data_IF_808949640970
#
_entry.id   IF_808949640970
#
_cell.length_a   1.000
_cell.length_b   1.000
_cell.length_c   1.000
_cell.angle_alpha   90.00
_cell.angle_beta   90.00
_cell.angle_gamma   90.00
#
_symmetry.space_group_name_H-M   'P 1'
#
loop_
_entity.id
_entity.type
_entity.pdbx_description
1 polymer ?
#
# COMPACT_ATOMS: atom_id res chain seq x y z
N UNK A 1 48.42 29.83 13.56
CA UNK A 1 47.11 29.26 14.37
C UNK A 1 46.25 29.93 13.84
N UNK A 2 45.18 29.37 13.30
CA UNK A 2 43.95 29.93 12.54
C UNK A 2 42.29 29.55 13.19
N UNK A 3 42.58 30.50 13.72
CA UNK A 3 40.96 30.33 14.97
C UNK A 3 39.76 30.30 13.60
N UNK A 4 38.94 28.94 13.28
CA UNK A 4 37.69 29.31 12.82
C UNK A 4 36.82 29.55 13.75
N UNK A 5 35.67 30.26 13.48
CA UNK A 5 34.81 31.20 14.28
C UNK A 5 33.75 29.78 14.43
N UNK A 6 33.05 30.64 15.72
CA UNK A 6 32.20 29.87 16.26
C UNK A 6 31.01 29.89 15.87
N UNK A 7 30.82 28.55 14.92
CA UNK A 7 29.72 28.76 14.51
C UNK A 7 29.00 27.05 14.92
N UNK A 8 29.09 26.63 16.00
CA UNK A 8 28.17 25.83 16.60
C UNK A 8 27.07 26.59 17.17
N UNK A 9 26.15 26.92 16.47
CA UNK A 9 24.64 27.46 16.93
C UNK A 9 24.53 26.15 17.85
N UNK A 10 24.70 25.92 19.12
CA UNK A 10 23.57 25.42 20.03
C UNK A 10 22.81 25.45 19.68
N UNK A 11 21.74 24.01 18.79
CA UNK A 11 20.80 23.53 18.22
C UNK A 11 19.86 23.73 20.03
N UNK A 12 19.61 24.65 20.70
CA UNK A 12 19.33 25.13 21.81
C UNK A 12 17.85 24.11 22.06
N UNK A 13 18.13 22.64 22.83
CA UNK A 13 16.84 22.00 22.63
C UNK A 13 15.54 22.17 22.59
N UNK A 14 15.12 22.03 20.97
CA UNK A 14 13.39 22.44 21.29
C UNK A 14 13.19 21.56 22.32
N UNK A 15 11.96 22.07 23.01
CA UNK A 15 11.60 21.23 23.96
C UNK A 15 10.28 20.12 23.37
N UNK A 16 10.44 19.16 23.22
CA UNK A 16 9.46 18.41 22.43
C UNK A 16 8.23 17.86 23.49
N UNK A 17 7.22 18.46 23.42
CA UNK A 17 6.10 18.62 24.78
C UNK A 17 5.49 16.58 24.27
N UNK A 18 4.95 16.00 24.86
CA UNK A 18 4.24 14.67 24.62
C UNK A 18 3.39 14.86 24.08
N UNK A 19 2.56 15.64 23.52
CA UNK A 19 1.85 15.96 22.40
C UNK A 19 2.28 15.78 20.83
N UNK A 20 3.63 16.67 20.31
CA UNK A 20 4.92 16.44 19.55
C UNK A 20 5.23 14.77 19.51
N UNK A 21 5.71 14.54 20.57
CA UNK A 21 5.96 12.78 20.41
C UNK A 21 4.56 11.97 19.53
N UNK A 22 3.65 12.32 20.44
CA UNK A 22 2.21 12.03 19.77
C UNK A 22 2.49 11.96 18.21
N UNK A 23 2.32 13.15 17.83
CA UNK A 23 2.57 13.36 16.65
C UNK A 23 3.52 12.56 15.51
N UNK A 24 4.95 12.82 16.61
CA UNK A 24 5.80 11.37 15.77
C UNK A 24 5.45 10.36 15.48
N UNK A 25 5.07 9.87 16.77
CA UNK A 25 4.46 8.46 17.06
C UNK A 25 3.77 7.94 15.75
N UNK A 26 2.57 9.00 15.60
CA UNK A 26 1.35 8.92 14.77
C UNK A 26 1.71 8.78 13.21
N UNK A 27 2.79 9.92 13.02
CA UNK A 27 3.68 9.65 11.86
C UNK A 27 4.34 8.39 11.62
N UNK A 28 5.07 7.93 12.37
CA UNK A 28 6.02 6.74 11.91
C UNK A 28 5.03 5.47 11.89
N UNK A 29 4.09 5.28 12.60
CA UNK A 29 3.18 4.48 12.40
C UNK A 29 2.21 4.56 11.05
N UNK A 30 1.68 5.90 10.46
CA UNK A 30 0.75 5.86 9.57
C UNK A 30 1.93 5.91 8.28
N UNK A 31 3.64 5.69 8.33
CA UNK A 31 3.97 5.39 6.97
C UNK A 31 4.65 3.90 7.07
N UNK A 32 4.50 3.35 8.35
CA UNK A 32 4.72 1.74 8.46
C UNK A 32 3.07 1.39 7.40
N UNK A 33 2.20 2.16 8.04
CA UNK A 33 0.63 1.46 7.13
C UNK A 33 0.24 1.68 5.86
N UNK A 34 1.31 2.96 5.28
CA UNK A 34 1.52 2.96 4.15
C UNK A 34 2.08 1.75 2.96
N UNK A 35 3.28 1.85 3.71
CA UNK A 35 4.08 0.82 3.13
C UNK A 35 3.72 -0.65 2.91
N UNK A 36 3.30 -0.92 4.23
CA UNK A 36 2.06 -2.20 4.07
C UNK A 36 0.99 -1.87 3.39
N UNK A 37 0.33 -1.30 2.87
CA UNK A 37 -0.81 -1.25 1.83
C UNK A 37 0.11 -1.45 0.70
N UNK A 38 0.62 -0.57 0.65
CA UNK A 38 1.96 -0.61 -0.90
C UNK A 38 1.96 -1.91 -1.34
N UNK A 39 2.60 -2.77 -0.18
CA UNK A 39 2.82 -4.50 -0.91
C UNK A 39 2.01 -4.97 -1.04
N UNK A 40 0.92 -5.18 -0.11
CA UNK A 40 -0.73 -5.62 -0.49
C UNK A 40 -1.20 -5.38 -1.65
N UNK A 41 -1.05 -3.97 -1.80
CA UNK A 41 -1.37 -3.36 -3.41
C UNK A 41 -0.78 -4.16 -4.59
N UNK A 42 0.47 -4.54 -4.20
CA UNK A 42 1.20 -4.75 -5.06
C UNK A 42 1.08 -6.79 -5.67
N UNK A 43 1.41 -7.06 -4.44
CA UNK A 43 0.73 -8.62 -4.57
C UNK A 43 -1.01 -9.03 -5.14
N UNK A 44 -1.85 -8.04 -4.71
CA UNK A 44 -3.09 -7.84 -5.29
C UNK A 44 -2.93 -7.44 -7.11
N UNK A 45 -2.05 -6.72 -7.37
CA UNK A 45 -1.83 -6.62 -9.27
C UNK A 45 -1.19 -7.43 -9.39
N UNK A 46 -0.46 -8.29 -8.92
CA UNK A 46 0.43 -9.28 -9.62
C UNK A 46 -1.32 -10.68 -9.47
N UNK A 47 -1.69 -10.64 -8.70
CA UNK A 47 -3.26 -11.83 -9.09
C UNK A 47 -3.61 -11.13 -10.21
N UNK A 48 -4.10 -9.91 -9.96
CA UNK A 48 -4.87 -9.19 -10.97
C UNK A 48 -4.83 -9.54 -12.89
N UNK A 49 -3.14 -9.47 -12.83
CA UNK A 49 -2.49 -9.73 -13.95
C UNK A 49 -1.98 -11.67 -14.31
N UNK A 50 -2.54 -12.05 -12.94
CA UNK A 50 -2.36 -13.92 -13.42
C UNK A 50 -3.85 -14.11 -13.68
N UNK A 51 -5.16 -13.10 -13.21
CA UNK A 51 -6.31 -13.55 -13.46
C UNK A 51 -6.86 -12.74 -15.10
N UNK A 52 -6.05 -11.98 -15.49
CA UNK A 52 -6.56 -10.99 -16.72
C UNK A 52 -5.47 -12.40 -17.96
N UNK A 53 -4.44 -13.12 -17.36
CA UNK A 53 -3.77 -13.71 -18.32
C UNK A 53 -4.74 -15.04 -18.65
N UNK A 54 -4.63 -15.59 -17.24
CA UNK A 54 -6.11 -17.20 -17.15
C UNK A 54 -7.26 -16.51 -18.02
N UNK A 55 -7.96 -15.53 -17.78
CA UNK A 55 -9.01 -15.08 -18.70
C UNK A 55 -8.67 -15.26 -20.20
N UNK A 56 -7.76 -14.92 -20.87
CA UNK A 56 -7.31 -14.78 -22.13
C UNK A 56 -7.27 -16.24 -22.72
N UNK A 57 -6.56 -16.67 -21.42
CA UNK A 57 -6.07 -18.47 -22.02
C UNK A 57 -7.91 -19.43 -22.11
N UNK A 58 -8.68 -18.76 -20.94
CA UNK A 58 -9.65 -19.79 -21.00
C UNK A 58 -10.71 -19.30 -22.01
N UNK A 59 -10.78 -17.77 -22.59
CA UNK A 59 -11.65 -17.18 -23.36
C UNK A 59 -11.28 -18.27 -24.95
N UNK A 60 -9.63 -18.82 -24.99
CA UNK A 60 -9.25 -19.49 -26.27
C UNK A 60 -9.79 -20.99 -26.30
N UNK A 61 -10.07 -21.44 -24.76
CA UNK A 61 -10.42 -22.33 -24.54
C UNK A 61 -11.27 -22.55 -25.73
N UNK A 62 -11.63 -24.16 -25.67
CA UNK A 62 -13.08 -24.84 -26.32
C UNK A 62 -14.05 -24.81 -24.89
N UNK A 63 -15.20 -23.79 -25.36
CA UNK A 63 -16.26 -24.06 -24.65
C UNK A 63 -17.51 -24.98 -24.61
N UNK A 64 -17.35 -26.38 -25.18
CA UNK A 64 -17.95 -27.67 -24.97
C UNK A 64 -16.64 -28.62 -24.33
N UNK A 65 -15.77 -28.36 -23.89
CA UNK A 65 -15.07 -29.13 -22.89
C UNK A 65 -14.90 -28.55 -21.55
N UNK A 66 -15.07 -29.28 -20.65
CA UNK A 66 -15.00 -29.02 -19.06
C UNK A 66 -13.84 -28.03 -18.73
N UNK A 67 -13.27 -27.68 -18.14
CA UNK A 67 -12.15 -26.93 -17.13
C UNK A 67 -11.89 -27.38 -16.44
N UNK A 68 -10.45 -28.04 -15.84
CA UNK A 68 -10.15 -28.26 -14.61
C UNK A 68 -10.09 -26.79 -13.80
N UNK A 69 -10.79 -27.05 -12.60
CA UNK A 69 -10.94 -26.04 -11.93
C UNK A 69 -9.98 -26.79 -10.17
N UNK A 70 -9.45 -26.01 -10.01
CA UNK A 70 -8.37 -26.31 -8.66
C UNK A 70 -9.07 -25.85 -7.45
N UNK A 71 -9.68 -26.33 -6.46
CA UNK A 71 -10.17 -26.53 -5.23
C UNK A 71 -9.19 -26.74 -3.89
N UNK A 72 -8.51 -26.43 -3.21
CA UNK A 72 -7.02 -26.37 -2.24
C UNK A 72 -6.21 -27.29 -3.24
N UNK A 73 -6.21 -28.71 -2.48
CA UNK A 73 -5.59 -29.70 -3.46
C UNK A 73 -6.09 -30.46 -4.44
N UNK A 74 -7.50 -30.15 -4.51
CA UNK A 74 -8.33 -31.32 -5.27
C UNK A 74 -8.62 -30.25 -7.04
N UNK A 75 -8.78 -31.25 -8.22
CA UNK A 75 -9.18 -30.78 -9.28
C UNK A 75 -10.41 -31.12 -9.49
N UNK A 76 -11.20 -30.30 -10.11
CA UNK A 76 -12.90 -30.75 -10.62
C UNK A 76 -13.01 -30.08 -11.79
N UNK A 77 -13.87 -31.19 -12.49
CA UNK A 77 -14.31 -30.93 -14.15
C UNK A 77 -15.62 -29.64 -13.85
N UNK A 78 -15.34 -28.58 -14.35
CA UNK A 78 -15.76 -27.18 -14.30
C UNK A 78 -16.79 -27.10 -15.78
N UNK A 79 -17.92 -26.68 -16.07
CA UNK A 79 -18.88 -26.02 -17.05
C UNK A 79 -17.58 -24.90 -17.64
N UNK A 80 -17.15 -24.86 -19.02
CA UNK A 80 -16.53 -23.42 -19.38
C UNK A 80 -17.20 -22.52 -18.66
N UNK A 81 -18.45 -21.63 -19.25
CA UNK A 81 -19.37 -20.88 -18.45
C UNK A 81 -19.54 -20.65 -17.37
N UNK A 82 -19.24 -21.56 -16.73
CA UNK A 82 -18.95 -21.31 -14.84
C UNK A 82 -17.75 -21.12 -14.37
N UNK A 83 -16.99 -21.92 -15.07
CA UNK A 83 -15.74 -20.97 -15.01
C UNK A 83 -14.98 -19.54 -15.68
N UNK A 84 -15.02 -19.35 -16.22
CA UNK A 84 -15.73 -17.93 -17.13
C UNK A 84 -16.76 -16.85 -15.99
N UNK A 85 -17.48 -17.44 -15.57
CA UNK A 85 -18.21 -16.61 -14.67
C UNK A 85 -17.77 -16.14 -13.21
N UNK A 86 -17.05 -17.38 -12.92
CA UNK A 86 -16.23 -17.49 -11.71
C UNK A 86 -15.00 -16.33 -11.57
N UNK A 87 -14.43 -16.35 -13.05
CA UNK A 87 -13.30 -15.94 -13.11
C UNK A 87 -13.33 -14.08 -13.49
N UNK A 88 -14.26 -13.79 -13.62
CA UNK A 88 -14.94 -12.18 -14.17
C UNK A 88 -15.54 -11.84 -12.41
N UNK A 89 -15.92 -12.82 -12.07
CA UNK A 89 -16.30 -12.41 -10.55
C UNK A 89 -15.19 -12.05 -9.39
N UNK A 90 -14.14 -12.96 -9.61
CA UNK A 90 -12.55 -12.68 -8.80
C UNK A 90 -12.13 -11.66 -9.44
N UNK A 91 -11.53 -11.69 -10.66
CA UNK A 91 -11.25 -10.19 -11.32
C UNK A 91 -11.94 -9.28 -10.81
N UNK A 92 -13.38 -8.96 -10.66
CA UNK A 92 -14.46 -7.88 -10.00
C UNK A 92 -13.74 -7.43 -8.59
N UNK A 93 -13.88 -8.87 -8.07
CA UNK A 93 -13.47 -8.71 -6.34
C UNK A 93 -11.92 -8.11 -5.99
N UNK A 94 -10.71 -8.36 -6.99
CA UNK A 94 -9.85 -7.72 -6.87
C UNK A 94 -9.99 -6.44 -7.28
N UNK A 95 -9.87 -5.96 -8.13
CA UNK A 95 -10.10 -4.44 -8.53
C UNK A 95 -11.12 -3.74 -7.37
N UNK A 96 -12.18 -4.16 -6.58
CA UNK A 96 -12.45 -3.55 -5.57
C UNK A 96 -11.48 -3.82 -4.21
N UNK A 97 -11.01 -4.52 -3.92
CA UNK A 97 -9.70 -4.59 -2.72
C UNK A 97 -8.57 -3.71 -3.32
N UNK A 98 -8.23 -3.46 -4.77
CA UNK A 98 -7.20 -2.71 -5.04
C UNK A 98 -8.00 -1.42 -4.79
N UNK A 99 -8.86 -0.83 -5.39
CA UNK A 99 -9.52 0.46 -5.02
C UNK A 99 -9.97 1.05 -3.37
N UNK A 100 -10.34 0.02 -2.83
CA UNK A 100 -10.04 -0.24 -1.37
C UNK A 100 -8.88 0.59 -0.71
N UNK A 101 -7.60 -0.23 -1.00
CA UNK A 101 -6.78 -0.22 -0.03
C UNK A 101 -5.67 1.36 -0.81
N UNK A 102 -5.82 1.90 -2.09
CA UNK A 102 -5.87 3.17 -2.38
C UNK A 102 -6.77 4.47 -1.54
N UNK A 103 -7.87 4.24 -1.72
CA UNK A 103 -8.40 4.83 -0.78
C UNK A 103 -8.04 5.14 0.28
N UNK A 104 -7.57 3.81 0.95
CA UNK A 104 -7.00 3.77 2.31
C UNK A 104 -5.56 4.65 2.60
N UNK A 105 -4.70 4.33 1.68
CA UNK A 105 -3.62 5.04 1.06
C UNK A 105 -3.78 6.18 1.03
N UNK A 106 -4.37 6.74 0.48
CA UNK A 106 -5.06 8.25 -0.35
C UNK A 106 -5.15 8.92 1.31
N UNK A 107 -6.24 8.31 2.60
CA UNK A 107 -6.72 8.58 3.35
C UNK A 107 -5.21 8.77 4.53
N UNK A 108 -4.65 7.94 4.54
CA UNK A 108 -3.20 7.69 5.39
C UNK A 108 -2.25 9.21 4.68
N UNK A 109 -2.43 9.17 3.81
CA UNK A 109 -1.18 10.33 3.31
C UNK A 109 -1.76 11.99 3.46
N UNK A 110 -2.83 11.70 3.12
CA UNK A 110 -3.88 13.26 4.09
C UNK A 110 -3.00 13.81 5.29
N UNK A 111 -3.56 12.51 5.90
CA UNK A 111 -3.17 12.32 7.63
C UNK A 111 -1.36 13.23 7.46
N UNK A 112 -0.74 12.30 7.07
CA UNK A 112 0.54 12.30 7.19
C UNK A 112 0.97 13.59 6.26
N UNK A 113 0.52 14.11 5.92
CA UNK A 113 1.26 15.26 4.95
C UNK A 113 0.51 16.71 6.06
N UNK A 114 -0.44 16.69 6.91
CA UNK A 114 -0.48 17.31 7.70
C UNK A 114 0.13 17.34 9.42
N UNK A 115 0.38 15.96 9.14
CA UNK A 115 1.04 16.11 10.33
C UNK A 115 2.57 16.55 9.79
N UNK A 116 3.16 15.95 8.74
CA UNK A 116 4.64 16.57 8.19
C UNK A 116 4.19 18.14 8.44
N UNK A 117 3.80 18.74 7.70
CA UNK A 117 3.64 20.56 8.13
C UNK A 117 3.97 21.01 9.64
N UNK A 118 2.92 20.29 10.40
CA UNK A 118 3.01 20.46 11.83
C UNK A 118 4.24 20.40 12.32
N UNK A 119 4.69 19.29 12.02
CA UNK A 119 5.95 19.14 12.52
C UNK A 119 7.32 19.86 12.36
N UNK A 120 7.16 20.11 10.99
CA UNK A 120 8.12 20.60 10.33
C UNK A 120 8.09 22.41 10.61
N UNK A 121 6.89 22.83 10.60
CA UNK A 121 6.61 24.63 11.25
C UNK A 121 6.84 24.46 13.09
N UNK A 122 6.86 23.82 13.50
CA UNK A 122 7.38 23.26 14.93
C UNK A 122 8.95 23.17 15.53
N UNK A 123 9.47 22.32 14.19
CA UNK A 123 10.94 21.40 14.50
C UNK A 123 11.81 22.35 13.62
N UNK A 124 11.23 22.56 12.32
CA UNK A 124 12.54 23.22 10.81
C UNK A 124 13.17 22.14 11.04
N UNK A 125 14.52 22.34 11.04
CA UNK A 125 15.90 21.18 10.72
C UNK A 125 16.01 20.37 12.00
N UNK A 126 15.58 20.90 12.81
CA UNK A 126 16.07 19.74 14.02
C UNK A 126 15.16 18.64 13.82
N UNK A 127 13.87 17.89 12.72
CA UNK A 127 13.15 16.85 12.64
C UNK A 127 13.52 16.45 11.12
N UNK A 128 13.33 15.09 11.01
CA UNK A 128 13.99 14.79 9.92
C UNK A 128 12.15 13.51 9.37
N UNK A 129 11.35 13.10 8.60
CA UNK A 129 10.20 13.14 8.31
C UNK A 129 10.52 12.92 6.79
N UNK A 130 11.53 12.52 6.55
CA UNK A 130 11.02 12.00 5.05
C UNK A 130 11.90 10.61 4.29
N UNK A 131 11.36 9.82 4.89
CA UNK A 131 11.11 8.46 4.87
C UNK A 131 9.66 7.85 4.83
#
# INVERSE_FOLDING_TARGET
>A
MRMLPQGQEEDEGTQVSWEDQQKINSFSKLNGRIKTIEEKMEVLKQEKEALDDLSMELELADEDEPVLYRVGEAFLHMPHSRAMKRLAADQTSTEKELDKLRARADECAVEMKSLKVALYAKFGNAINLDE
#
